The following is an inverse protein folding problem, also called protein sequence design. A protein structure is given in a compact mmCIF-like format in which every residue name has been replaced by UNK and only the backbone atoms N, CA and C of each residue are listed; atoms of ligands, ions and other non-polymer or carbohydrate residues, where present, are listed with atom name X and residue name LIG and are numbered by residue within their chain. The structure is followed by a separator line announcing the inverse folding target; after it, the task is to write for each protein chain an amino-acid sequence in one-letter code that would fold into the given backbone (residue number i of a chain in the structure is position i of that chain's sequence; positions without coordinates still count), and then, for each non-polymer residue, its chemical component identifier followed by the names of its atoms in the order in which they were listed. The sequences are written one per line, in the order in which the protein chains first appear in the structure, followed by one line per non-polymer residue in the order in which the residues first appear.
data_IF_350843440562
#
_entry.id   IF_350843440562
#
_cell.length_a   1.000
_cell.length_b   1.000
_cell.length_c   1.000
_cell.angle_alpha   90.00
_cell.angle_beta   90.00
_cell.angle_gamma   90.00
#
_symmetry.space_group_name_H-M   'P 1'
#
loop_
_entity.id
_entity.type
_entity.pdbx_description
1 polymer ?
#
# COMPACT_ATOMS: atom_id res chain seq x y z
N UNK A 1 3.35 3.27 -0.62
CA UNK A 1 1.99 2.77 -0.53
C UNK A 1 1.62 1.67 0.94
N UNK A 2 2.70 1.36 1.30
CA UNK A 2 3.06 -0.52 1.94
C UNK A 2 2.87 -0.10 3.44
N UNK A 3 3.20 0.86 4.09
CA UNK A 3 2.96 1.50 5.51
C UNK A 3 1.42 1.48 5.91
N UNK A 4 1.02 2.09 4.96
CA UNK A 4 -0.67 1.84 5.35
C UNK A 4 -1.62 0.77 5.84
N UNK A 5 -1.33 -0.05 4.67
CA UNK A 5 -1.85 -1.81 4.71
C UNK A 5 -1.06 -2.07 6.08
N UNK A 6 0.25 -2.09 6.34
CA UNK A 6 0.81 -2.88 7.33
C UNK A 6 0.07 -1.95 9.04
N UNK A 7 0.12 -0.68 8.59
CA UNK A 7 -0.59 0.17 9.93
C UNK A 7 -2.31 -0.71 9.95
N UNK A 8 -2.61 -0.70 9.24
CA UNK A 8 -4.43 -1.59 9.00
C UNK A 8 -4.13 -2.49 9.62
N UNK A 9 -3.44 -3.54 8.96
CA UNK A 9 -3.22 -4.83 9.39
C UNK A 9 -2.54 -4.99 11.06
N UNK A 10 -1.98 -4.22 11.14
CA UNK A 10 -1.56 -4.04 13.19
C UNK A 10 -2.51 -3.79 13.65
N UNK A 11 -3.18 -2.78 13.02
CA UNK A 11 -4.56 -2.04 13.80
C UNK A 11 -5.57 -3.27 14.39
N UNK A 12 -5.51 -4.08 13.04
CA UNK A 12 -6.83 -5.07 13.55
C UNK A 12 -6.60 -6.13 14.37
N UNK A 13 -5.15 -6.71 14.15
CA UNK A 13 -4.68 -7.91 15.39
C UNK A 13 -4.27 -7.13 16.60
N UNK A 14 -4.25 -6.04 16.76
CA UNK A 14 -4.70 -5.07 17.73
C UNK A 14 -5.82 -5.40 17.81
N UNK A 15 -6.99 -5.11 17.63
CA UNK A 15 -8.34 -5.10 18.45
C UNK A 15 -9.20 -4.34 17.78
N UNK A 16 -8.05 -2.78 17.13
CA UNK A 16 -8.84 -1.64 16.59
C UNK A 16 -9.85 -1.90 15.00
N UNK A 17 -10.23 -1.47 14.85
CA UNK A 17 -11.12 -1.09 13.51
C UNK A 17 -10.99 0.27 12.55
N UNK A 18 -9.90 -0.07 11.96
CA UNK A 18 -9.21 1.16 11.08
C UNK A 18 -9.69 0.92 9.74
N UNK A 19 -9.92 2.34 9.11
CA UNK A 19 -10.37 2.28 7.95
C UNK A 19 -9.10 2.52 6.68
N UNK A 20 -9.06 1.41 5.73
CA UNK A 20 -8.23 1.75 4.62
C UNK A 20 -8.40 3.57 3.59
N UNK A 21 -7.86 4.04 3.59
CA UNK A 21 -7.77 5.30 2.29
C UNK A 21 -6.38 5.52 1.45
N UNK A 22 -6.56 5.05 0.14
CA UNK A 22 -5.98 5.76 -0.44
C UNK A 22 -5.63 6.84 -0.97
N UNK A 23 -6.51 7.64 -0.82
CA UNK A 23 -6.18 9.40 -1.40
C UNK A 23 -4.60 9.86 -0.53
N UNK A 24 -4.46 9.66 0.26
CA UNK A 24 -2.87 10.06 1.29
C UNK A 24 -2.14 9.73 -0.16
N UNK A 25 -2.38 8.37 -0.34
CA UNK A 25 -1.06 8.14 -1.21
C UNK A 25 -1.28 8.78 -2.68
N UNK A 26 -2.33 9.30 -3.22
CA UNK A 26 -2.59 10.16 -4.25
C UNK A 26 -1.95 11.76 -4.15
N UNK A 27 -1.98 11.84 -2.85
CA UNK A 27 -1.72 13.41 -2.89
C UNK A 27 -0.43 13.87 -3.52
N UNK A 28 -0.60 14.92 -4.17
CA UNK A 28 0.90 15.36 -4.73
C UNK A 28 1.66 16.17 -3.70
N UNK A 29 1.23 16.39 -2.70
CA UNK A 29 1.97 17.00 -1.54
C UNK A 29 2.66 15.99 -0.84
N UNK A 30 2.03 15.18 -0.40
CA UNK A 30 2.44 13.68 0.21
C UNK A 30 3.87 13.09 -0.25
N UNK A 31 3.22 13.00 -1.69
CA UNK A 31 4.84 12.54 -3.10
C UNK A 31 5.81 13.62 -2.73
N UNK A 32 5.58 14.72 -3.03
CA UNK A 32 6.46 15.90 -3.16
C UNK A 32 7.90 15.14 -1.71
N UNK A 33 6.65 15.13 -0.49
CA UNK A 33 7.68 15.33 0.87
C UNK A 33 8.59 14.10 0.78
N UNK A 34 7.41 13.13 0.37
CA UNK A 34 8.54 11.78 0.91
C UNK A 34 9.80 11.77 -0.19
N UNK A 35 9.30 12.31 -1.68
CA UNK A 35 10.80 11.94 -2.34
C UNK A 35 11.70 13.31 -2.21
N UNK A 36 11.84 14.30 -1.25
CA UNK A 36 12.37 15.57 -0.96
C UNK A 36 13.33 14.88 0.73
N UNK A 37 12.04 14.09 1.44
CA UNK A 37 12.75 13.68 2.71
C UNK A 37 14.05 12.61 2.06
N UNK A 38 13.99 11.98 1.31
CA UNK A 38 15.23 10.99 1.11
C UNK A 38 16.29 11.38 -0.06
N UNK A 39 17.39 11.22 0.12
CA UNK A 39 18.12 11.67 -0.49
C UNK A 39 18.80 11.19 -2.23
N UNK A 40 17.74 10.82 -2.46
CA UNK A 40 17.59 10.29 -4.12
C UNK A 40 17.18 8.87 -4.25
N UNK A 41 17.26 8.39 -5.30
CA UNK A 41 16.74 6.97 -5.66
C UNK A 41 17.13 5.65 -4.95
N UNK A 42 18.16 5.84 -4.45
CA UNK A 42 19.09 4.49 -3.90
C UNK A 42 18.37 4.43 -2.66
N UNK A 43 18.22 5.89 -1.52
CA UNK A 43 17.37 5.64 -0.53
C UNK A 43 16.17 5.73 -0.58
N UNK A 44 15.44 5.84 -1.79
CA UNK A 44 13.69 5.69 -1.95
C UNK A 44 13.30 3.90 -2.16
N UNK A 45 14.73 3.51 -2.43
CA UNK A 45 14.53 2.10 -3.04
C UNK A 45 14.65 1.47 -1.79
N UNK A 46 15.62 1.69 -0.82
CA UNK A 46 16.00 0.92 0.42
C UNK A 46 14.60 1.32 1.27
N UNK A 47 14.02 2.34 1.37
CA UNK A 47 12.61 2.86 1.99
C UNK A 47 11.47 1.57 1.50
N UNK A 48 11.34 1.72 0.05
CA UNK A 48 10.25 0.94 -0.31
C UNK A 48 10.76 -0.99 0.39
N UNK A 49 11.63 -1.34 0.24
CA UNK A 49 12.58 -2.46 0.68
C UNK A 49 12.19 -2.72 2.09
N UNK A 50 12.13 -1.60 2.85
CA UNK A 50 12.11 -1.68 4.67
C UNK A 50 10.61 -1.68 4.54
N UNK A 51 9.93 -0.85 4.30
CA UNK A 51 8.25 -0.95 4.29
C UNK A 51 8.30 -2.65 4.01
N UNK A 52 8.31 -2.79 2.69
CA UNK A 52 7.71 -4.32 2.12
C UNK A 52 7.87 -5.18 3.35
N UNK A 53 9.35 -5.03 3.66
CA UNK A 53 9.62 -6.41 4.73
C UNK A 53 8.91 -5.64 5.95
N UNK A 54 8.67 -5.01 6.24
CA UNK A 54 8.00 -5.02 7.43
C UNK A 54 6.48 -5.56 6.92
N UNK A 55 5.65 -5.59 6.02
CA UNK A 55 4.40 -5.99 5.61
C UNK A 55 4.71 -7.41 5.53
N UNK A 56 5.32 -8.17 5.20
CA UNK A 56 5.35 -9.52 4.53
C UNK A 56 5.22 -10.14 6.18
N UNK A 57 6.35 -9.53 7.20
CA UNK A 57 6.48 -9.85 8.75
C UNK A 57 4.94 -10.05 9.16
N UNK A 58 4.50 -8.86 8.85
CA UNK A 58 2.95 -9.03 9.47
C UNK A 58 1.46 -9.74 9.04
N UNK A 59 1.88 -10.03 7.61
CA UNK A 59 1.01 -10.77 6.78
C UNK A 59 1.69 -12.16 6.88
N UNK A 60 2.69 -12.62 7.62
CA UNK A 60 3.23 -14.09 8.35
C UNK A 60 2.53 -13.89 8.87
N UNK A 61 2.22 -13.24 9.75
CA UNK A 61 1.68 -13.28 11.26
C UNK A 61 0.17 -13.07 11.47
N UNK A 62 -0.45 -13.13 10.35
CA UNK A 62 -1.74 -12.74 10.59
C UNK A 62 -2.83 -14.43 10.46
N UNK A 63 -3.55 -14.42 11.59
CA UNK A 63 -4.56 -15.28 12.11
C UNK A 63 -5.72 -15.39 10.63
N UNK A 64 -6.63 -16.44 10.98
CA UNK A 64 -7.57 -16.41 9.45
C UNK A 64 -8.65 -15.48 10.02
N UNK A 65 -8.85 -15.52 11.37
CA UNK A 65 -9.62 -14.62 12.25
C UNK A 65 -9.34 -13.17 11.72
N UNK A 66 -7.79 -12.49 11.71
CA UNK A 66 -7.79 -10.90 11.55
C UNK A 66 -8.03 -11.04 10.21
N UNK A 67 -7.09 -11.91 9.31
CA UNK A 67 -7.50 -12.14 8.01
C UNK A 67 -9.03 -11.65 7.41
N UNK A 68 -10.55 -12.50 8.20
CA UNK A 68 -11.30 -12.27 7.56
C UNK A 68 -11.98 -10.59 8.10
N UNK A 69 -11.17 -10.23 9.03
CA UNK A 69 -11.72 -8.56 9.43
C UNK A 69 -12.11 -8.04 8.24
N UNK A 70 -13.56 -7.22 8.46
CA UNK A 70 -13.66 -6.26 7.18
C UNK A 70 -13.47 -4.99 7.83
N UNK A 71 -12.79 -4.32 6.97
CA UNK A 71 -12.28 -2.92 6.98
C UNK A 71 -13.08 -1.96 6.21
N UNK A 72 -13.19 -0.91 6.65
CA UNK A 72 -14.00 0.02 5.42
C UNK A 72 -12.94 0.69 4.13
N UNK A 73 -13.01 0.00 3.16
CA UNK A 73 -12.03 0.86 2.11
C UNK A 73 -12.31 1.97 1.09
N UNK A 74 -11.82 2.80 1.17
CA UNK A 74 -11.89 3.64 -0.05
C UNK A 74 -10.69 3.33 -0.93
N UNK A 75 -11.11 3.40 -2.18
CA UNK A 75 -9.64 3.14 -3.43
C UNK A 75 -9.97 3.86 -4.48
N UNK A 76 -9.54 5.04 -4.83
CA UNK A 76 -9.10 6.24 -5.99
C UNK A 76 -8.04 5.49 -6.77
N UNK A 77 -8.22 5.60 -8.01
CA UNK A 77 -6.95 5.06 -9.24
C UNK A 77 -7.79 6.41 -10.31
N UNK A 78 -6.64 7.49 -10.72
CA UNK A 78 -6.82 8.60 -11.77
C UNK A 78 -7.89 9.27 -11.62
N UNK A 79 -8.40 9.43 -10.24
CA UNK A 79 -9.46 10.29 -9.45
C UNK A 79 -10.98 9.71 -9.42
N UNK A 80 -10.71 8.51 -10.36
CA UNK A 80 -12.21 7.72 -10.37
C UNK A 80 -12.07 6.63 -9.33
N UNK A 81 -13.42 7.10 -8.49
CA UNK A 81 -13.56 5.86 -7.40
C UNK A 81 -13.69 4.26 -7.64
N UNK A 82 -12.56 3.85 -7.30
CA UNK A 82 -12.66 2.53 -7.35
C UNK A 82 -13.27 1.39 -6.70
N UNK A 83 -13.38 1.90 -5.54
CA UNK A 83 -14.22 0.85 -4.73
C UNK A 83 -14.17 1.61 -3.40
N UNK A 84 -15.28 1.73 -2.91
CA UNK A 84 -15.88 2.04 -1.04
C UNK A 84 -16.87 1.01 -0.39
N UNK A 85 -16.50 0.10 -0.11
CA UNK A 85 -16.87 -0.25 0.78
C UNK A 85 -15.81 -1.39 2.05
N UNK A 86 -17.21 -2.10 2.84
CA UNK A 86 -15.84 -2.93 3.40
C UNK A 86 -15.32 -3.91 2.68
N UNK A 87 -13.89 -4.46 2.93
CA UNK A 87 -13.18 -5.60 2.19
C UNK A 87 -12.63 -6.24 3.48
N UNK A 88 -12.70 -7.60 3.12
CA UNK A 88 -11.56 -8.71 3.70
C UNK A 88 -10.02 -7.93 4.13
N UNK A 89 -9.44 -8.01 5.27
CA UNK A 89 -8.08 -7.49 5.64
C UNK A 89 -7.58 -8.40 4.33
N UNK A 90 -7.16 -9.50 4.68
CA UNK A 90 -6.82 -10.24 3.17
C UNK A 90 -6.73 -9.88 2.29
N UNK A 91 -8.03 -9.33 1.21
CA UNK A 91 -8.24 -8.77 0.07
C UNK A 91 -7.76 -7.28 0.24
N UNK A 92 -6.85 -6.64 0.86
CA UNK A 92 -6.32 -5.91 0.88
C UNK A 92 -4.82 -5.88 0.93
N UNK A 93 -4.74 -7.05 1.25
CA UNK A 93 -2.90 -7.05 1.48
C UNK A 93 -2.88 -8.02 0.28
N UNK A 94 -3.33 -9.31 -0.20
CA UNK A 94 -3.15 -9.65 -1.71
C UNK A 94 -3.87 -9.03 -3.05
N UNK A 95 -4.86 -8.28 -2.57
CA UNK A 95 -4.50 -6.70 -3.79
C UNK A 95 -3.11 -6.00 -4.01
N UNK A 96 -2.19 -5.57 -3.12
CA UNK A 96 -1.17 -5.27 -3.16
C UNK A 96 -0.39 -5.93 -4.01
N UNK A 97 0.00 -7.55 -3.80
CA UNK A 97 0.77 -8.58 -4.34
C UNK A 97 0.22 -8.60 -5.45
N UNK A 98 -0.98 -8.72 -5.81
CA UNK A 98 -0.95 -9.46 -7.12
C UNK A 98 -1.39 -8.60 -8.25
N UNK A 99 -1.69 -7.30 -7.78
CA UNK A 99 -2.06 -6.30 -8.33
C UNK A 99 -1.47 -5.03 -8.64
N UNK A 100 -1.07 -4.20 -7.31
CA UNK A 100 -0.49 -2.95 -7.14
C UNK A 100 1.11 -3.17 -7.52
N UNK A 101 1.44 -3.90 -7.16
CA UNK A 101 3.06 -3.70 -7.09
C UNK A 101 3.49 -4.30 -8.73
N UNK A 102 2.91 -5.61 -9.64
CA UNK A 102 3.07 -5.96 -10.91
C UNK A 102 2.36 -4.49 -11.74
N UNK A 103 1.46 -3.50 -11.45
CA UNK A 103 1.04 -2.55 -12.11
C UNK A 103 2.48 -1.16 -11.90
N UNK A 104 2.48 -1.20 -10.82
CA UNK A 104 3.66 0.02 -10.69
C UNK A 104 5.09 -0.45 -11.06
N UNK A 105 5.35 -1.90 -10.89
CA UNK A 105 6.37 -2.54 -11.62
C UNK A 105 6.96 -2.30 -13.49
N UNK A 106 4.83 -2.48 -13.78
CA UNK A 106 5.11 -2.03 -15.57
C UNK A 106 5.13 -0.60 -15.56
N UNK A 107 4.67 0.12 -15.44
CA UNK A 107 4.84 1.71 -15.11
C UNK A 107 6.41 2.00 -15.04
N UNK A 108 6.89 1.77 -14.16
CA UNK A 108 8.54 2.24 -14.28
C UNK A 108 9.49 1.20 -15.71
N UNK A 109 9.02 0.31 -16.02
CA UNK A 109 9.66 -0.54 -16.96
C UNK A 109 8.79 0.47 -18.54
N UNK A 110 8.22 0.84 -18.56
CA UNK A 110 6.91 2.14 -19.93
C UNK A 110 7.90 3.54 -19.87
N UNK A 111 7.90 3.51 -18.07
CA UNK A 111 8.92 5.02 -18.24
C UNK A 111 10.05 5.13 -18.26
N UNK A 112 10.78 3.68 -18.32
CA UNK A 112 12.26 3.49 -18.43
C UNK A 112 12.84 3.80 -20.13
N UNK A 113 11.09 3.19 -20.78
CA UNK A 113 11.14 2.82 -22.33
C UNK A 113 10.98 4.45 -22.51
N UNK A 114 10.55 4.68 -22.18
CA UNK A 114 9.84 6.47 -22.95
C UNK A 114 11.15 7.79 -22.70
N UNK A 115 12.01 7.49 -21.98
CA UNK A 115 13.21 8.31 -21.81
C UNK A 115 14.41 7.50 -22.03
N UNK A 116 14.55 6.61 -23.22
CA UNK A 116 15.09 6.68 -24.06
C UNK A 116 15.34 6.93 -24.84
#
# INVERSE_FOLDING_TARGET
MDATIAAVALGVVSGSRPSFDNRISLDAWNLDRIVADHSGRADLIDHVRSQSTILCDVADQLSDHASSVLIPAILLSNDALVLDQPIPLASLIDGLAENHVPVHTQQLIDLRVAVR
#
